data_IF_115604687206
#
_entry.id   IF_115604687206
#
_cell.length_a   1.000
_cell.length_b   1.000
_cell.length_c   1.000
_cell.angle_alpha   90.00
_cell.angle_beta   90.00
_cell.angle_gamma   90.00
#
_symmetry.space_group_name_H-M   'P 1'
#
loop_
_entity.id
_entity.type
_entity.pdbx_description
1 polymer ?
#
# COMPACT_ATOMS: atom_id res chain seq x y z
N UNK A 1 2.18 -9.43 7.61
CA UNK A 1 2.61 -11.02 7.32
C UNK A 1 1.89 -11.77 5.93
N UNK A 2 2.10 -12.70 5.34
CA UNK A 2 2.07 -12.77 4.28
C UNK A 2 0.30 -12.62 3.36
N UNK A 3 0.22 -11.97 2.87
CA UNK A 3 -1.20 -11.31 2.08
C UNK A 3 -2.77 -10.19 3.33
N UNK A 4 -1.13 -9.89 4.26
CA UNK A 4 -1.41 -8.72 4.66
C UNK A 4 -1.29 -7.05 3.42
N UNK A 5 -2.00 -5.87 4.09
CA UNK A 5 -1.78 -4.99 2.96
C UNK A 5 -0.56 -4.25 3.54
N UNK A 6 0.37 -3.63 3.03
CA UNK A 6 1.16 -2.64 3.54
C UNK A 6 0.92 -1.40 3.89
N UNK A 7 0.88 -0.55 5.07
CA UNK A 7 0.23 0.52 5.03
C UNK A 7 1.43 1.78 5.44
N UNK A 8 1.85 2.70 5.34
CA UNK A 8 3.32 3.52 5.42
C UNK A 8 3.24 4.56 4.91
N UNK A 9 3.43 5.55 6.41
CA UNK A 9 3.65 7.45 5.37
C UNK A 9 4.22 7.21 3.91
N UNK A 10 5.50 6.33 4.32
CA UNK A 10 6.58 6.68 2.99
C UNK A 10 7.17 5.15 3.55
N UNK A 11 7.40 4.78 2.34
CA UNK A 11 8.16 3.38 2.16
C UNK A 11 10.11 3.62 1.76
N UNK A 12 10.99 2.74 2.11
CA UNK A 12 11.96 2.93 0.96
C UNK A 12 12.60 1.47 0.81
N UNK A 13 13.61 1.54 -0.10
CA UNK A 13 14.27 0.73 -0.75
C UNK A 13 14.70 -1.23 0.64
N UNK A 14 14.67 -0.72 1.49
CA UNK A 14 14.76 -1.94 2.61
C UNK A 14 13.45 -2.01 2.93
N UNK A 15 12.67 -2.12 2.56
CA UNK A 15 11.38 -2.63 2.32
C UNK A 15 10.47 -3.53 1.35
N UNK A 16 11.69 -3.95 0.27
CA UNK A 16 10.99 -4.36 -0.68
C UNK A 16 11.16 -5.68 -0.60
N UNK A 17 11.41 -6.77 0.26
CA UNK A 17 11.49 -7.95 1.05
C UNK A 17 9.58 -8.16 1.78
N UNK A 18 8.78 -6.68 2.19
CA UNK A 18 7.89 -6.92 2.95
C UNK A 18 6.97 -6.73 1.66
N UNK A 19 7.52 -6.25 0.35
CA UNK A 19 6.24 -6.37 -0.75
C UNK A 19 6.54 -7.40 -1.37
N UNK A 20 6.99 -8.55 -1.21
CA UNK A 20 7.35 -9.56 -1.64
C UNK A 20 5.82 -10.32 -0.96
N UNK A 21 5.58 -9.84 0.27
CA UNK A 21 4.74 -10.77 1.38
C UNK A 21 3.43 -9.92 1.13
N UNK A 22 3.53 -8.65 0.71
CA UNK A 22 2.06 -7.91 0.79
C UNK A 22 1.24 -8.28 -0.05
N UNK A 23 -0.21 -8.36 -0.27
CA UNK A 23 -1.08 -8.15 -0.64
C UNK A 23 -1.43 -7.09 -1.87
N UNK A 24 -0.94 -6.06 -1.24
CA UNK A 24 -0.94 -4.49 -1.51
C UNK A 24 -0.15 -3.75 -0.82
N UNK A 25 -0.43 -2.48 -1.40
CA UNK A 25 0.17 -1.30 -0.15
C UNK A 25 -0.20 0.14 -0.31
N UNK A 26 -0.80 0.52 0.80
CA UNK A 26 -1.29 2.29 1.22
C UNK A 26 -0.17 2.99 1.17
N UNK A 27 0.33 4.09 0.52
CA UNK A 27 1.20 4.86 1.53
C UNK A 27 0.42 6.40 1.39
N UNK A 28 1.00 7.28 2.54
CA UNK A 28 0.05 8.81 2.31
C UNK A 28 0.93 9.74 1.56
N UNK A 29 1.92 9.19 1.13
CA UNK A 29 3.32 9.92 0.36
C UNK A 29 3.64 9.13 -0.28
N UNK A 30 3.68 9.43 -1.79
CA UNK A 30 4.25 9.27 -2.94
C UNK A 30 3.64 9.35 -4.00
N UNK A 31 3.64 8.91 -5.12
CA UNK A 31 3.23 9.19 -6.51
C UNK A 31 3.18 7.84 -7.37
N UNK A 32 2.98 8.38 -8.97
CA UNK A 32 2.99 7.29 -10.02
C UNK A 32 4.47 6.81 -9.95
N UNK A 33 5.25 7.81 -10.01
CA UNK A 33 6.95 7.66 -10.41
C UNK A 33 7.56 6.97 -9.07
N UNK A 34 7.33 7.11 -7.79
CA UNK A 34 7.69 6.58 -6.47
C UNK A 34 8.11 4.93 -6.33
N UNK A 35 9.33 4.92 -5.40
CA UNK A 35 9.54 3.77 -5.48
C UNK A 35 8.38 2.78 -4.86
N UNK A 36 7.75 2.88 -4.01
CA UNK A 36 6.33 2.09 -3.95
C UNK A 36 5.60 1.94 -4.55
N UNK A 37 5.58 2.98 -5.80
CA UNK A 37 4.62 2.64 -7.28
C UNK A 37 5.44 2.11 -8.08
N UNK A 38 6.75 1.70 -8.30
CA UNK A 38 7.54 0.78 -9.21
C UNK A 38 7.61 -0.55 -8.71
N UNK A 39 8.02 -0.74 -7.44
CA UNK A 39 7.76 -2.21 -6.52
C UNK A 39 6.75 -2.60 -6.35
N UNK A 40 5.89 -2.06 -6.56
CA UNK A 40 4.66 -2.46 -6.12
C UNK A 40 3.92 -3.30 -8.13
N UNK A 41 4.05 -2.03 -8.68
CA UNK A 41 4.28 -2.81 -10.00
C UNK A 41 4.89 -4.31 -10.38
N UNK A 42 6.59 -4.26 -10.08
CA UNK A 42 7.52 -5.49 -10.61
C UNK A 42 6.33 -6.97 -9.73
N UNK A 43 6.13 -6.45 -8.23
CA UNK A 43 5.17 -7.51 -7.88
C UNK A 43 3.72 -8.15 -8.01
N UNK A 44 3.43 -7.52 -8.80
CA UNK A 44 2.28 -7.25 -9.58
C UNK A 44 0.74 -7.02 -8.43
N UNK A 45 0.92 -5.79 -7.81
CA UNK A 45 0.19 -5.86 -6.35
C UNK A 45 -0.35 -4.50 -6.47
N UNK A 46 -1.80 -4.65 -6.39
CA UNK A 46 -2.27 -3.01 -5.98
C UNK A 46 -1.96 -2.36 -5.11
N UNK A 47 -1.56 -1.01 -5.91
CA UNK A 47 -1.23 0.54 -4.70
C UNK A 47 -2.03 1.63 -4.95
N UNK A 48 -1.70 1.91 -3.78
CA UNK A 48 -3.03 3.41 -3.52
C UNK A 48 -2.00 4.39 -3.06
N UNK A 49 -1.36 5.55 -3.46
CA UNK A 49 -0.22 6.08 -3.00
C UNK A 49 -0.66 7.70 -3.04
N UNK A 50 -0.09 8.79 -1.93
CA UNK A 50 -0.30 9.41 -1.76
C UNK A 50 -1.75 10.29 -0.99
N UNK A 51 -2.66 8.97 -0.41
CA UNK A 51 -3.62 9.17 0.65
C UNK A 51 -3.08 10.51 1.82
N UNK A 52 -2.62 11.09 2.33
CA UNK A 52 -2.31 12.02 3.02
C UNK A 52 -2.68 11.82 4.19
N UNK A 53 -3.78 10.78 4.50
CA UNK A 53 -4.31 10.09 5.77
C UNK A 53 -4.06 8.77 6.40
N UNK A 54 -4.34 7.80 5.34
CA UNK A 54 -4.23 6.33 5.66
C UNK A 54 -3.67 6.05 6.73
N UNK A 55 -2.19 5.71 7.15
CA UNK A 55 -1.53 6.03 8.49
C UNK A 55 -2.22 6.53 9.89
N UNK A 56 -3.48 7.55 9.50
CA UNK A 56 -3.96 7.85 10.61
C UNK A 56 -5.71 7.47 10.74
N UNK A 57 -6.15 6.85 9.58
CA UNK A 57 -7.60 6.11 9.54
C UNK A 57 -7.83 5.06 9.20
N UNK A 58 -6.69 3.81 9.00
CA UNK A 58 -6.76 2.68 9.31
C UNK A 58 -5.80 2.15 10.19
N UNK A 59 -6.48 1.11 10.87
CA UNK A 59 -5.38 0.59 11.93
C UNK A 59 -5.48 -1.01 11.54
N UNK A 60 -4.23 -1.24 12.52
CA UNK A 60 -3.38 -2.61 12.27
C UNK A 60 -4.23 -3.83 12.49
N UNK A 61 -4.42 -4.69 11.70
CA UNK A 61 -5.88 -6.00 11.70
C UNK A 61 -7.36 -5.41 11.02
N UNK A 62 -7.12 -4.26 10.72
CA UNK A 62 -8.51 -3.75 10.07
C UNK A 62 -8.52 -4.63 8.19
N UNK A 63 -10.02 -4.88 8.21
CA UNK A 63 -9.54 -5.58 6.86
C UNK A 63 -9.94 -4.50 5.88
N UNK A 64 -9.54 -4.57 4.87
CA UNK A 64 -9.47 -3.24 3.91
C UNK A 64 -9.78 -4.16 2.33
N UNK A 65 -10.20 -3.37 0.98
CA UNK A 65 -9.85 -3.62 -0.14
C UNK A 65 -8.96 -2.37 -0.74
N UNK A 66 -8.09 -2.76 -1.12
CA UNK A 66 -7.58 -1.77 -1.91
C UNK A 66 -7.28 -1.82 -3.67
N UNK A 67 -8.01 -1.06 -4.19
CA UNK A 67 -7.90 -0.38 -5.90
C UNK A 67 -7.11 0.37 -6.43
N UNK A 68 -6.18 -0.23 -6.74
CA UNK A 68 -4.91 0.48 -7.13
C UNK A 68 -5.28 0.78 -8.58
N UNK A 69 -6.39 0.77 -9.61
CA UNK A 69 -7.02 1.33 -10.67
C UNK A 69 -7.76 2.59 -10.44
N UNK A 70 -9.09 2.45 -9.19
CA UNK A 70 -9.68 3.28 -9.26
C UNK A 70 -9.06 4.76 -8.59
N UNK A 71 -7.79 4.11 -7.70
CA UNK A 71 -6.88 4.61 -6.69
C UNK A 71 -7.61 4.70 -5.10
N UNK A 72 -8.72 3.84 -4.88
CA UNK A 72 -9.12 3.40 -3.41
C UNK A 72 -9.25 2.96 -2.50
N UNK A 73 -8.84 2.92 -1.11
CA UNK A 73 -9.14 1.92 -0.40
C UNK A 73 -10.22 1.90 0.26
N UNK A 74 -10.91 1.03 0.73
CA UNK A 74 -11.97 0.55 1.55
C UNK A 74 -11.95 -0.25 2.50
N UNK A 75 -12.72 0.04 3.66
CA UNK A 75 -12.84 -0.40 5.11
C UNK A 75 -14.21 -1.86 4.85
N UNK A 76 -13.60 -2.76 4.89
CA UNK A 76 -14.73 -3.95 4.92
C UNK A 76 -14.87 -3.94 5.91
N UNK A 77 -16.87 -4.14 6.00
CA UNK A 77 -17.11 -4.31 7.67
C UNK A 77 -17.03 -5.53 8.18
#
# INVERSE_FOLDING_TARGET
>A
RQGDILVARITTPAWTPLFALAAGVVTDVGGPLSHSSIVAREYHIPAVLGTGVATGRLSSGQRVTVDGDAGTVKVSS
#
